data_IF_724147817611
#
_entry.id   IF_724147817611
#
_cell.length_a   1.000
_cell.length_b   1.000
_cell.length_c   1.000
_cell.angle_alpha   90.00
_cell.angle_beta   90.00
_cell.angle_gamma   90.00
#
_symmetry.space_group_name_H-M   'P 1'
#
loop_
_entity.id
_entity.type
_entity.pdbx_description
1 polymer ?
#
# COMPACT_ATOMS: atom_id res chain seq x y z
N UNK A 1 -30.41 78.98 32.82
CA UNK A 1 -31.39 77.81 33.47
C UNK A 1 -30.64 76.26 32.47
N UNK A 2 -29.53 76.29 33.24
CA UNK A 2 -28.56 75.64 32.48
C UNK A 2 -29.02 73.41 32.58
N UNK A 3 -29.36 73.05 31.43
CA UNK A 3 -29.75 71.70 31.69
C UNK A 3 -27.98 70.66 30.53
N UNK A 4 -26.92 71.20 31.16
CA UNK A 4 -25.75 70.04 30.41
C UNK A 4 -26.17 68.81 31.53
N UNK A 5 -27.01 67.68 31.65
CA UNK A 5 -26.75 66.55 31.75
C UNK A 5 -25.73 65.55 31.15
N UNK A 6 -24.88 65.50 30.90
CA UNK A 6 -23.81 64.86 30.19
C UNK A 6 -24.10 63.43 30.70
N UNK A 7 -24.65 62.54 29.33
CA UNK A 7 -24.89 61.18 29.43
C UNK A 7 -23.05 60.75 28.86
N UNK A 8 -22.91 60.10 30.54
CA UNK A 8 -21.72 59.21 30.16
C UNK A 8 -21.86 57.31 29.89
N UNK A 9 -21.96 57.52 29.15
CA UNK A 9 -21.77 56.22 28.36
C UNK A 9 -20.55 55.19 28.96
N UNK A 10 -20.60 54.03 29.58
CA UNK A 10 -19.50 53.79 30.40
C UNK A 10 -18.81 52.83 28.94
N UNK A 11 -17.39 53.11 28.66
CA UNK A 11 -17.13 52.95 27.69
C UNK A 11 -16.21 50.89 27.67
N UNK A 12 -16.74 50.23 26.86
CA UNK A 12 -16.95 48.79 27.03
C UNK A 12 -15.63 48.60 27.49
N UNK A 13 -15.76 47.38 28.58
CA UNK A 13 -14.63 47.00 29.09
C UNK A 13 -13.72 45.82 27.54
N UNK A 14 -11.97 46.05 27.62
CA UNK A 14 -11.49 45.84 26.18
C UNK A 14 -11.87 43.71 26.85
N UNK A 15 -12.49 43.60 25.86
CA UNK A 15 -12.33 41.71 25.41
C UNK A 15 -11.33 41.28 25.91
N UNK A 16 -11.51 40.34 27.01
CA UNK A 16 -9.99 39.51 26.75
C UNK A 16 -9.22 38.90 25.59
N UNK A 17 -8.48 39.41 25.47
CA UNK A 17 -7.70 38.54 24.33
C UNK A 17 -7.47 36.82 24.54
N UNK A 18 -7.98 36.27 22.96
CA UNK A 18 -7.98 34.80 23.79
C UNK A 18 -5.98 34.49 23.90
N UNK A 19 -6.26 33.61 24.56
CA UNK A 19 -4.59 33.44 25.47
C UNK A 19 -3.69 33.25 24.31
N UNK A 20 -2.53 33.68 24.07
CA UNK A 20 -1.32 34.06 23.24
C UNK A 20 -0.89 32.33 23.28
N UNK A 21 -1.22 31.80 22.17
CA UNK A 21 -0.90 30.57 21.87
C UNK A 21 0.64 30.26 22.04
N UNK A 22 0.99 29.25 23.04
CA UNK A 22 2.33 29.23 23.38
C UNK A 22 3.05 28.99 21.86
N UNK A 23 4.29 29.19 21.50
CA UNK A 23 5.17 28.53 20.78
C UNK A 23 5.48 27.16 20.83
N UNK A 24 5.21 26.38 19.49
CA UNK A 24 5.12 25.38 19.46
C UNK A 24 6.43 24.68 19.68
N UNK A 25 5.80 23.67 21.23
CA UNK A 25 7.81 23.07 21.73
C UNK A 25 8.01 22.36 20.30
N UNK A 26 9.63 22.60 20.83
CA UNK A 26 10.71 21.75 20.07
C UNK A 26 10.84 20.76 20.44
N UNK A 27 10.55 19.30 19.19
CA UNK A 27 10.73 18.07 19.43
C UNK A 27 12.22 17.60 19.86
N UNK A 28 12.33 16.65 20.43
CA UNK A 28 13.30 16.00 21.05
C UNK A 28 14.04 15.05 19.22
N UNK A 29 15.48 15.36 19.04
CA UNK A 29 15.51 14.94 17.49
C UNK A 29 15.31 13.27 18.02
N UNK A 30 15.41 12.58 18.99
CA UNK A 30 15.58 11.13 19.18
C UNK A 30 13.80 10.98 19.13
N UNK A 31 13.00 11.45 19.77
CA UNK A 31 11.55 11.53 19.14
C UNK A 31 11.06 10.91 17.80
N UNK A 32 11.97 12.00 16.90
CA UNK A 32 11.59 11.59 15.50
C UNK A 32 12.38 10.49 14.96
N UNK A 33 13.37 10.00 15.45
CA UNK A 33 14.06 8.86 14.80
C UNK A 33 13.08 7.51 14.91
N UNK A 34 12.62 7.59 15.96
CA UNK A 34 11.80 6.05 16.55
C UNK A 34 10.82 6.27 15.18
N UNK A 35 9.45 7.00 14.50
CA UNK A 35 8.77 6.97 13.25
C UNK A 35 9.38 7.09 12.36
N UNK A 36 10.90 7.54 12.19
CA UNK A 36 11.43 7.52 11.28
C UNK A 36 11.91 5.88 10.33
N UNK A 37 12.53 5.58 11.30
CA UNK A 37 13.13 4.27 11.50
C UNK A 37 12.05 3.15 11.36
N UNK A 38 11.30 3.54 12.12
CA UNK A 38 9.57 2.38 11.77
C UNK A 38 9.45 2.45 10.61
N UNK A 39 9.35 3.55 9.67
CA UNK A 39 8.98 3.53 8.29
C UNK A 39 9.60 3.15 7.36
N UNK A 40 11.21 3.50 7.59
CA UNK A 40 11.87 2.81 6.76
C UNK A 40 11.89 1.80 6.80
N UNK A 41 12.37 1.00 7.98
CA UNK A 41 11.89 -0.46 8.21
C UNK A 41 10.44 -0.85 7.28
N UNK A 42 9.59 -0.16 7.56
CA UNK A 42 8.10 -1.04 6.94
C UNK A 42 8.72 -0.22 5.10
N UNK A 43 9.66 0.18 4.58
CA UNK A 43 9.84 0.07 3.01
C UNK A 43 10.56 -0.69 2.65
N UNK A 44 11.83 -1.41 3.88
CA UNK A 44 12.54 -2.43 4.04
C UNK A 44 11.84 -3.78 3.73
N UNK A 45 10.64 -3.79 4.44
CA UNK A 45 10.28 -5.31 4.39
C UNK A 45 9.63 -5.76 3.08
N UNK A 46 8.80 -4.19 2.88
CA UNK A 46 7.85 -4.50 1.57
C UNK A 46 9.40 -4.40 0.12
N UNK A 47 10.21 -3.52 0.25
CA UNK A 47 11.31 -4.03 -0.68
C UNK A 47 11.54 -5.74 -0.84
N UNK A 48 11.92 -6.37 0.51
CA UNK A 48 12.50 -7.57 0.37
C UNK A 48 11.23 -8.41 -0.18
N UNK A 49 9.89 -8.24 0.51
CA UNK A 49 8.65 -8.85 -0.16
C UNK A 49 7.99 -8.71 -1.49
N UNK A 50 8.71 -7.47 -2.33
CA UNK A 50 8.48 -7.27 -3.73
C UNK A 50 10.21 -8.09 -4.56
N UNK A 51 10.81 -7.65 -3.84
CA UNK A 51 12.35 -7.93 -4.77
C UNK A 51 11.94 -10.18 -4.44
N UNK A 52 11.90 -10.36 -3.51
CA UNK A 52 11.34 -11.99 -3.75
C UNK A 52 10.33 -12.80 -4.31
N UNK A 53 9.50 -11.71 -4.60
CA UNK A 53 8.03 -11.88 -5.78
C UNK A 53 8.75 -11.97 -7.03
N UNK A 54 9.25 -10.70 -7.56
CA UNK A 54 9.94 -10.53 -8.53
C UNK A 54 11.12 -11.60 -9.29
N UNK A 55 11.85 -12.14 -8.29
CA UNK A 55 12.73 -13.03 -8.11
C UNK A 55 11.94 -14.39 -8.24
N UNK A 56 11.09 -14.78 -7.79
CA UNK A 56 10.18 -16.00 -8.02
C UNK A 56 9.83 -15.94 -9.22
N UNK A 57 9.03 -14.91 -9.88
CA UNK A 57 8.33 -15.23 -10.68
C UNK A 57 9.54 -14.96 -11.83
N UNK A 58 10.08 -14.12 -12.02
CA UNK A 58 11.47 -14.57 -12.97
C UNK A 58 11.49 -15.69 -13.58
N UNK A 59 12.02 -16.86 -12.80
CA UNK A 59 11.77 -18.32 -12.91
C UNK A 59 10.80 -19.03 -12.78
N UNK A 60 10.22 -19.71 -13.80
CA UNK A 60 9.68 -20.78 -14.84
C UNK A 60 9.98 -22.62 -14.31
N UNK A 61 9.39 -23.14 -13.95
CA UNK A 61 8.66 -23.24 -12.73
C UNK A 61 8.77 -21.90 -11.84
N UNK A 62 8.36 -21.18 -11.39
CA UNK A 62 8.57 -19.78 -9.36
C UNK A 62 8.76 -21.08 -8.31
N UNK A 63 10.24 -21.74 -8.09
CA UNK A 63 10.30 -22.26 -6.98
C UNK A 63 11.93 -22.32 -6.75
N UNK A 64 12.51 -22.17 -5.84
CA UNK A 64 11.58 -21.86 -4.48
C UNK A 64 11.34 -20.74 -3.44
N UNK A 65 10.02 -20.50 -3.20
CA UNK A 65 9.56 -19.01 -2.65
C UNK A 65 10.76 -18.60 -1.95
N UNK A 66 11.32 -18.17 -1.49
CA UNK A 66 12.36 -17.61 -0.45
C UNK A 66 10.93 -17.05 0.52
N UNK A 67 11.77 -17.50 2.01
CA UNK A 67 11.22 -16.53 3.18
C UNK A 67 11.89 -15.33 3.31
N UNK A 68 11.03 -14.08 3.85
CA UNK A 68 9.76 -13.90 4.26
C UNK A 68 8.50 -14.21 2.59
N UNK A 69 8.60 -14.20 1.78
CA UNK A 69 7.24 -13.93 0.80
C UNK A 69 6.57 -15.27 0.76
N UNK A 70 7.48 -15.92 0.97
CA UNK A 70 6.45 -17.35 1.20
C UNK A 70 5.29 -17.52 2.54
N UNK A 71 5.37 -17.08 3.19
CA UNK A 71 4.52 -16.66 4.32
C UNK A 71 3.43 -15.62 3.99
N UNK A 72 4.40 -14.73 3.56
CA UNK A 72 2.89 -13.59 2.96
C UNK A 72 2.18 -14.03 1.83
N UNK A 73 2.48 -14.90 0.98
CA UNK A 73 1.75 -15.39 -0.50
C UNK A 73 0.98 -16.46 0.12
N UNK A 74 1.14 -17.35 1.14
CA UNK A 74 0.37 -18.42 2.19
C UNK A 74 -0.56 -18.00 2.66
N UNK A 75 0.01 -16.73 3.71
CA UNK A 75 -1.08 -16.48 4.68
C UNK A 75 -2.17 -14.91 3.88
N UNK A 76 -1.87 -14.46 3.09
CA UNK A 76 -2.38 -13.47 2.65
C UNK A 76 -2.90 -13.63 1.54
N UNK A 77 -1.79 -14.00 0.47
CA UNK A 77 -2.21 -13.58 -0.82
C UNK A 77 -3.26 -14.63 -1.51
N UNK A 78 -3.25 -15.58 -1.55
CA UNK A 78 -4.04 -17.77 -1.13
C UNK A 78 -4.99 -16.82 -0.61
N UNK A 79 -5.45 -16.73 0.34
CA UNK A 79 -6.59 -16.53 1.21
C UNK A 79 -7.24 -15.21 0.08
N UNK A 80 -6.87 -13.99 -0.04
CA UNK A 80 -7.37 -13.03 -0.62
C UNK A 80 -8.12 -13.52 -2.11
N UNK A 81 -7.02 -14.43 -2.58
CA UNK A 81 -7.26 -15.40 -4.11
C UNK A 81 -8.71 -16.05 -3.81
N UNK A 82 -8.74 -16.67 -3.20
CA UNK A 82 -9.13 -17.65 -2.89
C UNK A 82 -11.19 -17.35 -2.30
N UNK A 83 -10.96 -16.19 -1.20
CA UNK A 83 -11.67 -15.68 -0.73
C UNK A 83 -12.54 -14.48 -1.92
N UNK A 84 -12.16 -14.13 -3.12
CA UNK A 84 -12.04 -13.62 -4.29
C UNK A 84 -13.66 -14.59 -5.28
N UNK A 85 -12.90 -15.62 -5.04
CA UNK A 85 -13.98 -16.63 -5.70
C UNK A 85 -15.47 -16.34 -4.91
N UNK A 86 -15.35 -16.77 -3.87
CA UNK A 86 -16.67 -16.73 -2.67
C UNK A 86 -17.21 -15.16 -3.09
N UNK A 87 -16.61 -13.94 -3.31
CA UNK A 87 -16.95 -13.28 -3.01
C UNK A 87 -17.86 -12.71 -4.82
N UNK A 88 -17.41 -13.79 -5.51
CA UNK A 88 -17.72 -13.18 -7.09
C UNK A 88 -18.89 -14.38 -7.29
N UNK A 89 -19.09 -15.72 -6.80
CA UNK A 89 -19.74 -16.43 -6.75
C UNK A 89 -21.02 -16.45 -7.78
N UNK A 90 -22.01 -15.45 -6.98
CA UNK A 90 -23.24 -15.27 -7.98
C UNK A 90 -23.57 -14.16 -9.12
N UNK A 91 -22.00 -13.91 -9.38
CA UNK A 91 -21.95 -13.32 -10.58
C UNK A 91 -21.81 -13.86 -12.12
N UNK A 92 -22.33 -15.02 -11.86
CA UNK A 92 -21.79 -16.08 -13.04
C UNK A 92 -20.30 -16.73 -13.25
N UNK A 93 -20.13 -17.67 -14.18
CA UNK A 93 -18.93 -18.70 -14.05
C UNK A 93 -17.63 -17.56 -14.62
N UNK A 94 -17.94 -16.84 -15.21
CA UNK A 94 -16.84 -16.11 -15.81
C UNK A 94 -15.94 -15.41 -14.48
N UNK A 95 -17.19 -14.34 -14.23
CA UNK A 95 -16.39 -13.60 -12.76
C UNK A 95 -16.57 -14.30 -11.45
N UNK A 96 -16.62 -15.14 -11.33
CA UNK A 96 -16.54 -16.15 -10.26
C UNK A 96 -14.93 -16.81 -10.36
N UNK A 97 -14.97 -17.00 -11.82
CA UNK A 97 -13.53 -17.86 -11.80
C UNK A 97 -12.48 -16.34 -11.77
N UNK A 98 -12.74 -15.37 -12.64
CA UNK A 98 -11.52 -13.85 -12.36
C UNK A 98 -11.85 -13.29 -11.05
N UNK A 99 -12.94 -13.62 -10.38
CA UNK A 99 -13.24 -12.92 -9.03
C UNK A 99 -12.09 -13.30 -7.79
N UNK A 100 -10.95 -14.50 -7.92
CA UNK A 100 -9.80 -14.61 -7.17
C UNK A 100 -8.79 -13.70 -7.87
N UNK A 101 -8.13 -13.60 -8.78
CA UNK A 101 -7.02 -12.83 -9.42
C UNK A 101 -7.79 -11.57 -9.08
N UNK A 102 -9.07 -10.80 -9.06
CA UNK A 102 -9.37 -9.64 -9.43
C UNK A 102 -9.42 -8.96 -7.70
N UNK A 103 -9.81 -9.93 -7.01
CA UNK A 103 -9.78 -9.40 -5.63
C UNK A 103 -8.26 -9.45 -5.16
N UNK A 104 -7.66 -10.03 -5.29
CA UNK A 104 -5.77 -10.09 -5.16
C UNK A 104 -5.35 -9.16 -5.26
N UNK A 105 -5.50 -8.60 -6.01
CA UNK A 105 -5.00 -7.49 -6.85
C UNK A 105 -5.43 -6.04 -6.43
N UNK A 106 -7.28 -5.86 -6.54
CA UNK A 106 -7.74 -4.62 -6.28
C UNK A 106 -8.04 -4.32 -4.44
N UNK A 107 -7.47 -5.68 -3.72
CA UNK A 107 -7.46 -4.83 -2.40
C UNK A 107 -6.64 -4.28 -1.89
N UNK A 108 -5.40 -4.32 -2.31
CA UNK A 108 -3.95 -3.34 -1.46
C UNK A 108 -4.46 -2.02 -2.10
N UNK A 109 -5.11 -1.76 -3.29
CA UNK A 109 -5.30 -0.44 -3.90
C UNK A 109 -6.56 0.32 -3.62
N UNK A 110 -7.65 -0.48 -2.82
CA UNK A 110 -8.91 -0.27 -2.21
C UNK A 110 -7.86 0.37 -0.57
N UNK A 111 -6.92 -0.37 -0.09
CA UNK A 111 -6.30 0.03 0.73
C UNK A 111 -5.37 1.56 0.70
N UNK A 112 -4.96 1.22 0.02
CA UNK A 112 -4.18 2.64 -0.80
C UNK A 112 -4.98 3.61 -0.83
N UNK A 113 -6.44 3.77 -1.65
CA UNK A 113 -7.17 4.42 -1.49
C UNK A 113 -7.68 5.06 -0.24
N UNK A 114 -7.91 3.75 0.75
CA UNK A 114 -8.76 4.51 2.06
C UNK A 114 -7.36 5.14 2.69
N UNK A 115 -6.23 5.14 2.79
CA UNK A 115 -4.76 5.26 3.43
C UNK A 115 -4.50 6.75 2.70
N UNK A 116 -4.66 6.98 1.58
CA UNK A 116 -4.83 8.64 0.79
C UNK A 116 -5.84 9.19 1.28
N UNK A 117 -6.74 8.76 1.52
CA UNK A 117 -8.25 9.80 2.09
C UNK A 117 -7.96 10.07 3.60
N UNK A 118 -7.18 9.04 4.02
CA UNK A 118 -6.84 9.62 6.08
C UNK A 118 -5.67 10.25 5.82
N UNK A 119 -4.37 10.60 4.64
CA UNK A 119 -3.73 11.04 4.54
C UNK A 119 -2.58 10.53 5.24
N UNK A 120 -2.25 8.81 5.52
CA UNK A 120 -1.51 8.17 6.38
C UNK A 120 -0.26 7.25 5.21
N UNK A 121 0.57 7.57 5.54
CA UNK A 121 2.00 7.25 5.47
C UNK A 121 2.00 5.58 4.97
N UNK A 122 0.91 5.41 5.45
CA UNK A 122 0.37 3.34 5.36
C UNK A 122 -0.18 3.71 3.37
N UNK A 123 -0.24 4.70 3.06
CA UNK A 123 -0.78 4.80 1.66
C UNK A 123 0.96 3.70 0.79
N UNK A 124 1.87 4.47 1.32
CA UNK A 124 2.86 4.09 0.55
C UNK A 124 3.23 2.53 0.69
N UNK A 125 3.12 1.94 1.81
CA UNK A 125 3.05 0.40 2.27
C UNK A 125 1.84 -0.30 1.60
N UNK A 126 0.75 0.16 1.34
CA UNK A 126 -0.35 -0.49 0.21
C UNK A 126 0.26 -0.43 -0.95
N UNK A 127 0.48 0.71 -1.61
CA UNK A 127 0.96 0.60 -3.19
C UNK A 127 2.52 -0.20 -3.30
N UNK A 128 3.19 -0.49 -2.59
CA UNK A 128 4.32 -1.29 -2.74
C UNK A 128 4.33 -3.02 -2.50
N UNK A 129 2.69 -2.44 -1.80
CA UNK A 129 2.19 -4.36 -1.44
C UNK A 129 1.43 -4.65 -3.06
N UNK A 130 0.92 -3.62 -3.36
CA UNK A 130 -0.30 -3.75 -5.09
C UNK A 130 1.03 -4.11 -5.53
N UNK A 131 2.26 -4.25 -5.95
CA UNK A 131 3.20 -3.75 -6.69
C UNK A 131 4.16 -5.62 -6.14
N UNK A 132 3.12 -5.98 -5.22
CA UNK A 132 3.82 -7.18 -4.58
C UNK A 132 2.73 -8.37 -5.72
N UNK A 133 1.03 -8.44 -5.24
CA UNK A 133 0.24 -9.06 -5.25
C UNK A 133 0.45 -8.81 -6.90
N UNK A 134 0.46 -7.90 -7.21
CA UNK A 134 0.44 -7.63 -9.52
C UNK A 134 1.42 -8.86 -9.77
N UNK A 135 2.56 -8.86 -8.91
CA UNK A 135 4.07 -9.44 -9.35
C UNK A 135 3.64 -11.12 -8.85
N UNK A 136 3.31 -11.45 -8.00
CA UNK A 136 2.27 -13.02 -7.63
C UNK A 136 1.80 -13.63 -8.32
N UNK A 137 0.68 -12.49 -9.34
CA UNK A 137 -0.30 -13.29 -10.27
C UNK A 137 0.38 -13.63 -11.70
N UNK A 138 1.30 -12.83 -11.88
CA UNK A 138 1.81 -13.35 -13.64
C UNK A 138 2.42 -14.68 -13.64
N UNK A 139 2.67 -15.23 -12.81
CA UNK A 139 2.81 -16.61 -13.34
C UNK A 139 1.97 -17.64 -12.91
N UNK A 140 1.32 -17.13 -12.49
CA UNK A 140 0.21 -17.87 -12.40
C UNK A 140 -0.52 -18.04 -13.98
N UNK A 141 -0.80 -16.50 -14.93
CA UNK A 141 -0.93 -16.18 -16.05
C UNK A 141 0.09 -16.73 -17.03
N UNK A 142 1.14 -16.93 -16.52
CA UNK A 142 2.02 -17.40 -17.62
C UNK A 142 1.85 -19.17 -17.79
N UNK A 143 1.56 -19.41 -16.79
CA UNK A 143 1.35 -21.26 -16.56
C UNK A 143 0.24 -21.60 -17.32
N UNK A 144 -0.89 -20.64 -17.74
CA UNK A 144 -2.03 -20.95 -18.27
C UNK A 144 -2.30 -22.02 -19.23
N UNK A 145 -1.33 -22.37 -20.29
CA UNK A 145 -1.23 -22.84 -20.97
C UNK A 145 -0.22 -24.33 -21.09
N UNK A 146 0.30 -24.71 -19.98
CA UNK A 146 1.31 -25.55 -18.90
C UNK A 146 0.44 -26.43 -18.51
N UNK A 147 0.06 -25.25 -17.33
CA UNK A 147 -0.81 -26.04 -15.94
C UNK A 147 0.07 -26.43 -15.26
N UNK A 148 1.54 -26.63 -14.92
CA UNK A 148 2.25 -26.76 -14.71
C UNK A 148 2.62 -26.77 -12.91
N UNK A 149 1.87 -25.40 -12.30
CA UNK A 149 1.55 -25.30 -11.10
C UNK A 149 0.79 -25.85 -10.15
N UNK A 150 0.88 -25.92 -8.70
CA UNK A 150 0.45 -26.98 -7.47
C UNK A 150 -0.99 -25.99 -7.78
N UNK A 151 -2.01 -26.48 -8.05
CA UNK A 151 -2.83 -25.62 -7.62
C UNK A 151 -4.22 -26.34 -6.18
N UNK A 152 -4.72 -25.57 -5.38
CA UNK A 152 -5.56 -26.16 -4.28
C UNK A 152 -6.65 -27.19 -4.70
N UNK A 153 -6.36 -28.48 -3.83
CA UNK A 153 -7.09 -29.36 -4.34
C UNK A 153 -6.60 -30.12 -5.58
N UNK A 154 -5.41 -29.54 -6.08
CA UNK A 154 -4.44 -30.51 -7.32
C UNK A 154 -5.24 -30.82 -8.39
N UNK A 155 -6.50 -30.01 -8.94
CA UNK A 155 -7.46 -30.99 -10.57
C UNK A 155 -6.67 -29.46 -10.93
N UNK A 156 -5.77 -29.91 -12.00
CA UNK A 156 -5.01 -29.32 -13.05
C UNK A 156 -6.66 -28.38 -14.10
N UNK A 157 -8.07 -28.96 -14.16
CA UNK A 157 -8.92 -28.12 -15.05
C UNK A 157 -9.54 -27.16 -14.17
N UNK A 158 -8.94 -26.89 -12.71
CA UNK A 158 -9.65 -25.73 -12.47
C UNK A 158 -8.53 -24.84 -12.36
N UNK A 159 -7.53 -24.71 -13.34
CA UNK A 159 -6.63 -23.60 -13.64
C UNK A 159 -7.60 -22.19 -14.05
N UNK A 160 -7.51 -20.98 -13.70
CA UNK A 160 -8.79 -19.99 -13.38
C UNK A 160 -8.18 -19.35 -14.66
N UNK A 161 -6.83 -19.01 -14.56
CA UNK A 161 -6.47 -18.43 -15.93
C UNK A 161 -6.29 -19.46 -17.41
N UNK A 162 -6.33 -21.09 -17.30
CA UNK A 162 -6.80 -21.43 -18.46
C UNK A 162 -7.86 -21.20 -18.57
N UNK A 163 -9.02 -21.14 -17.63
CA UNK A 163 -10.62 -21.19 -18.15
C UNK A 163 -10.78 -20.33 -18.48
N UNK A 164 -9.88 -19.09 -18.27
CA UNK A 164 -10.60 -17.89 -18.77
C UNK A 164 -10.14 -17.19 -20.10
N UNK A 165 -8.92 -17.69 -20.65
CA UNK A 165 -8.11 -17.26 -21.51
C UNK A 165 -8.49 -18.49 -23.09
N UNK A 166 -8.92 -19.55 -22.71
CA UNK A 166 -9.19 -20.64 -23.38
C UNK A 166 -10.68 -19.77 -24.17
N UNK A 167 -11.59 -19.25 -22.75
CA UNK A 167 -13.07 -18.80 -22.85
C UNK A 167 -12.91 -17.84 -23.73
N UNK A 168 -11.60 -17.04 -23.91
CA UNK A 168 -11.61 -15.42 -24.55
C UNK A 168 -10.75 -16.10 -25.82
N UNK A 169 -10.41 -16.55 -26.18
CA UNK A 169 -9.73 -17.38 -27.21
C UNK A 169 -8.12 -16.42 -27.80
N UNK A 170 -7.62 -16.37 -26.17
CA UNK A 170 -6.57 -15.71 -25.76
C UNK A 170 -5.59 -16.55 -25.06
N UNK A 171 -5.20 -18.01 -25.18
CA UNK A 171 -4.42 -18.45 -24.51
C UNK A 171 -2.91 -18.31 -25.22
N UNK A 172 -2.64 -18.05 -26.30
CA UNK A 172 -1.11 -17.87 -26.98
C UNK A 172 -1.16 -16.46 -26.45
N UNK A 173 -1.83 -15.79 -25.63
CA UNK A 173 -1.10 -14.38 -25.10
C UNK A 173 -0.91 -14.50 -23.56
N UNK A 174 -1.20 -15.49 -22.80
CA UNK A 174 -0.72 -15.96 -21.97
C UNK A 174 0.59 -14.97 -21.31
N UNK A 175 1.76 -15.61 -22.28
CA UNK A 175 2.82 -14.54 -21.85
C UNK A 175 2.84 -13.47 -21.74
N UNK A 176 2.46 -12.37 -22.89
CA UNK A 176 2.22 -11.29 -22.84
C UNK A 176 1.31 -10.66 -21.78
N UNK A 177 0.43 -11.12 -21.42
CA UNK A 177 -0.38 -10.40 -20.46
C UNK A 177 -0.18 -11.13 -18.99
N UNK A 178 0.96 -11.94 -18.95
CA UNK A 178 1.69 -11.83 -17.68
C UNK A 178 2.47 -11.14 -17.32
N UNK A 179 3.38 -10.93 -18.87
CA UNK A 179 4.58 -9.65 -18.96
C UNK A 179 3.97 -7.97 -18.72
N UNK A 180 2.59 -7.97 -18.95
CA UNK A 180 1.98 -6.44 -18.52
C UNK A 180 1.91 -6.78 -17.61
N UNK A 181 1.32 -7.95 -16.57
CA UNK A 181 0.79 -8.09 -15.45
C UNK A 181 2.16 -7.83 -13.98
N UNK A 182 3.45 -8.31 -14.63
CA UNK A 182 4.67 -8.18 -14.14
C UNK A 182 5.13 -7.07 -13.80
N UNK A 183 5.52 -6.22 -14.85
CA UNK A 183 5.72 -4.81 -15.18
C UNK A 183 4.75 -3.92 -14.77
N UNK A 184 3.58 -4.29 -14.60
CA UNK A 184 2.94 -3.17 -13.79
C UNK A 184 3.25 -3.01 -12.42
N UNK A 185 3.30 -4.31 -11.67
CA UNK A 185 3.43 -4.95 -10.71
C UNK A 185 5.15 -4.53 -9.90
N UNK A 186 5.75 -4.25 -11.04
CA UNK A 186 7.29 -3.74 -10.51
C UNK A 186 7.12 -2.21 -11.16
N UNK A 187 6.38 -1.38 -11.14
CA UNK A 187 5.87 -0.19 -11.45
C UNK A 187 5.12 0.80 -10.27
N UNK A 188 4.18 -0.02 -9.64
CA UNK A 188 3.76 0.01 -8.42
C UNK A 188 4.30 -0.35 -6.97
N UNK A 189 5.34 -1.08 -7.50
CA UNK A 189 6.02 -1.50 -6.11
C UNK A 189 6.99 -0.66 -5.95
N UNK A 190 7.66 -0.02 -7.01
CA UNK A 190 9.04 0.73 -6.83
C UNK A 190 8.41 2.15 -6.41
N UNK A 191 7.07 2.29 -7.01
CA UNK A 191 6.76 3.96 -6.76
C UNK A 191 6.02 3.99 -5.42
N UNK A 192 5.74 2.73 -4.42
CA UNK A 192 5.49 2.92 -3.11
C UNK A 192 6.71 3.18 -2.05
N UNK A 193 7.55 1.70 -2.98
CA UNK A 193 9.17 2.27 -2.07
C UNK A 193 9.54 3.54 -1.89
N UNK A 194 9.95 4.35 -3.52
CA UNK A 194 10.40 5.39 -3.51
C UNK A 194 9.66 6.59 -3.16
N UNK A 195 8.35 6.77 -3.16
CA UNK A 195 7.49 7.98 -2.55
C UNK A 195 7.59 7.54 -0.76
N UNK A 196 7.45 6.37 -0.71
CA UNK A 196 7.79 5.55 1.42
C UNK A 196 8.83 6.42 1.67
N UNK A 197 9.90 6.10 1.32
CA UNK A 197 11.42 6.74 1.36
C UNK A 197 11.41 8.42 1.59
N UNK A 198 11.15 8.72 0.36
CA UNK A 198 11.07 9.94 0.61
C UNK A 198 10.47 11.04 1.45
N UNK A 199 8.90 10.52 1.37
CA UNK A 199 7.87 10.90 2.11
C UNK A 199 9.06 10.59 3.61
N UNK A 200 9.22 9.80 3.97
CA UNK A 200 9.78 9.75 5.51
C UNK A 200 10.65 10.51 6.06
N UNK A 201 11.90 10.23 4.97
CA UNK A 201 13.11 11.68 5.18
C UNK A 201 12.55 12.86 4.99
N UNK A 202 12.02 13.40 3.74
CA UNK A 202 11.22 14.70 4.12
C UNK A 202 10.25 14.94 5.36
N UNK A 203 10.00 14.09 6.07
CA UNK A 203 8.85 14.75 6.92
C UNK A 203 9.85 14.38 8.28
N UNK A 204 10.68 13.70 8.35
CA UNK A 204 12.14 14.08 9.41
C UNK A 204 12.67 15.32 9.09
N UNK A 205 13.44 15.45 8.49
CA UNK A 205 14.15 16.74 7.49
C UNK A 205 13.31 17.74 8.22
N UNK A 206 11.78 18.34 7.71
CA UNK A 206 10.97 19.23 8.20
C UNK A 206 10.43 19.57 9.27
N UNK A 207 10.80 18.49 10.37
CA UNK A 207 9.93 18.53 11.47
C UNK A 207 11.14 19.43 12.46
N UNK A 208 9.99 19.77 13.26
CA UNK A 208 10.52 21.20 14.41
C UNK A 208 12.33 20.27 15.07
N UNK A 209 12.87 21.26 15.43
CA UNK A 209 14.19 20.98 16.24
C UNK A 209 14.43 21.48 17.35
N UNK A 210 14.78 20.87 18.61
CA UNK A 210 15.50 21.42 19.54
C UNK A 210 16.57 22.14 19.01
N UNK A 211 17.40 23.45 18.91
CA UNK A 211 18.05 24.07 19.32
C UNK A 211 18.45 23.79 20.67
N UNK A 212 19.81 23.18 20.80
CA UNK A 212 20.52 23.22 21.91
C UNK A 212 21.21 24.33 21.65
N UNK A 213 20.70 25.14 22.56
CA UNK A 213 20.90 26.76 23.12
C UNK A 213 22.83 26.04 23.78
N UNK A 214 23.87 25.95 23.53
CA UNK A 214 24.77 25.65 24.25
C UNK A 214 25.04 26.78 24.88
N UNK A 215 24.76 27.55 25.96
CA UNK A 215 25.33 28.62 27.06
C UNK A 215 26.30 27.84 27.72
N UNK A 216 27.13 28.58 26.88
CA UNK A 216 28.22 28.76 27.33
C UNK A 216 28.51 28.83 28.23
N UNK A 217 28.76 28.84 29.83
CA UNK A 217 28.67 29.52 31.02
C UNK A 217 29.98 29.09 30.81
#
# INVERSE_FOLDING_TARGET
>A
MDLEHLSTTPRPSPHPQPPKSLPPQPVDPIELLVPLGLKLLAMFLCGILLYQAADSASAFPPYPMAMPYYFYYVWIILPLHEGGHFLFMLFGRTLYILGGSFWQIVTPLILFGVAIRQKSYLANVWLALAGTHWISLSPYIYDAPFRTLPLLGGDKSRHDWYNLLVHWQMLNDAASISDFVYYTGIVLGIAGLAAGIVIAIRTYIKAPRTRQIILNS
#
